data_IF_176693106078
#
_entry.id   IF_176693106078
#
_cell.length_a   1.000
_cell.length_b   1.000
_cell.length_c   1.000
_cell.angle_alpha   90.00
_cell.angle_beta   90.00
_cell.angle_gamma   90.00
#
_symmetry.space_group_name_H-M   'P 1'
#
loop_
_entity.id
_entity.type
_entity.pdbx_description
1 polymer ?
#
# COMPACT_ATOMS: atom_id res chain seq x y z
N UNK A 1 -2.21 -39.27 -26.54
CA UNK A 1 -3.69 -38.36 -26.54
C UNK A 1 -3.31 -37.42 -26.19
N UNK A 2 -3.73 -36.03 -26.67
CA UNK A 2 -3.76 -35.26 -26.80
C UNK A 2 -4.88 -34.61 -25.40
N UNK A 3 -5.26 -33.48 -24.50
CA UNK A 3 -6.10 -32.39 -24.90
C UNK A 3 -5.63 -31.02 -24.12
N UNK A 4 -5.20 -30.35 -24.83
CA UNK A 4 -4.75 -28.79 -24.16
C UNK A 4 -5.76 -28.01 -23.80
N UNK A 5 -5.37 -27.02 -22.51
CA UNK A 5 -6.01 -26.05 -21.98
C UNK A 5 -5.15 -25.48 -20.79
N UNK A 6 -4.27 -23.90 -20.40
CA UNK A 6 -4.80 -23.44 -21.59
C UNK A 6 -3.68 -22.08 -20.43
N UNK A 7 -3.17 -21.50 -21.67
CA UNK A 7 -2.52 -19.78 -21.44
C UNK A 7 -3.25 -19.16 -20.38
N UNK A 8 -2.60 -18.85 -19.26
CA UNK A 8 -3.18 -17.36 -18.66
C UNK A 8 -2.18 -16.95 -17.16
N UNK A 9 -0.85 -16.48 -17.53
CA UNK A 9 -0.20 -14.99 -17.74
C UNK A 9 -0.04 -14.80 -16.10
N UNK A 10 1.20 -14.94 -15.91
CA UNK A 10 2.50 -14.07 -15.47
C UNK A 10 1.78 -13.12 -14.57
N UNK A 11 1.93 -13.02 -13.19
CA UNK A 11 2.22 -12.12 -12.19
C UNK A 11 3.32 -12.58 -11.24
N UNK A 12 4.64 -12.95 -11.79
CA UNK A 12 5.87 -12.84 -11.21
C UNK A 12 6.74 -12.84 -12.56
N UNK A 13 6.51 -11.17 -12.84
CA UNK A 13 7.06 -10.41 -13.46
C UNK A 13 6.10 -9.16 -13.98
N UNK A 14 6.50 -7.91 -13.23
CA UNK A 14 6.50 -6.37 -13.91
C UNK A 14 6.94 -6.86 -15.17
N UNK A 15 6.04 -6.55 -16.12
CA UNK A 15 6.70 -6.08 -17.68
C UNK A 15 7.69 -5.26 -16.73
N UNK A 16 9.00 -5.57 -17.84
CA UNK A 16 10.07 -4.52 -17.64
C UNK A 16 10.17 -3.60 -18.41
N UNK A 17 8.36 -3.43 -19.28
CA UNK A 17 7.92 -2.23 -20.06
C UNK A 17 7.14 -1.39 -18.88
N UNK A 18 6.55 -1.61 -18.31
CA UNK A 18 6.23 -0.89 -16.60
C UNK A 18 6.99 -0.27 -15.47
N UNK A 19 8.66 -0.40 -15.88
CA UNK A 19 9.69 -0.35 -15.16
C UNK A 19 10.05 1.53 -15.55
N UNK A 20 9.21 1.81 -16.79
CA UNK A 20 9.53 3.31 -17.29
C UNK A 20 8.39 3.97 -16.23
N UNK A 21 9.64 4.94 -15.72
CA UNK A 21 9.21 6.51 -15.03
C UNK A 21 8.94 6.27 -13.49
N UNK A 22 9.61 5.77 -12.69
CA UNK A 22 9.71 6.40 -11.09
C UNK A 22 10.76 6.86 -11.32
N UNK A 23 10.90 8.51 -10.95
CA UNK A 23 11.62 8.88 -10.99
C UNK A 23 12.56 9.87 -10.06
N UNK A 24 11.67 9.38 -8.87
CA UNK A 24 12.28 9.33 -7.13
C UNK A 24 11.05 8.80 -6.42
N UNK A 25 11.89 8.31 -5.49
CA UNK A 25 11.35 8.10 -4.15
C UNK A 25 11.56 8.20 -2.96
N UNK A 26 10.94 8.93 -1.42
CA UNK A 26 12.00 9.08 -0.49
C UNK A 26 10.38 8.20 0.78
N UNK A 27 11.60 7.71 1.53
CA UNK A 27 10.77 6.95 2.96
C UNK A 27 11.19 7.18 3.56
N UNK A 28 10.46 8.01 4.70
CA UNK A 28 10.13 9.16 6.04
C UNK A 28 9.79 8.11 7.24
N UNK A 29 11.04 7.77 8.14
CA UNK A 29 10.21 7.33 9.51
C UNK A 29 9.96 8.03 10.46
N UNK A 30 9.14 8.16 11.69
CA UNK A 30 8.64 8.64 12.91
C UNK A 30 8.24 8.20 13.83
N UNK A 31 9.15 7.28 14.63
CA UNK A 31 8.68 6.44 15.71
C UNK A 31 8.60 5.24 14.45
N UNK A 32 7.17 4.62 15.19
CA UNK A 32 6.90 3.69 14.69
C UNK A 32 6.49 4.03 12.82
N UNK A 33 6.03 4.96 12.68
CA UNK A 33 5.23 4.99 11.58
C UNK A 33 6.20 5.16 10.08
N UNK A 34 6.37 4.65 9.17
CA UNK A 34 6.80 4.69 8.08
C UNK A 34 5.66 5.47 6.57
N UNK A 35 6.02 6.31 5.94
CA UNK A 35 5.38 7.27 4.76
C UNK A 35 6.06 7.24 3.75
N UNK A 36 6.00 5.89 2.85
CA UNK A 36 6.73 6.33 1.31
C UNK A 36 6.31 6.96 0.39
N UNK A 37 7.14 8.07 -0.35
CA UNK A 37 6.49 8.72 -1.56
C UNK A 37 6.98 9.09 -2.65
N UNK A 38 6.41 8.24 -3.77
CA UNK A 38 6.82 8.36 -5.43
C UNK A 38 6.11 9.49 -6.10
N UNK A 39 7.25 10.14 -6.78
CA UNK A 39 7.00 11.48 -7.54
C UNK A 39 7.81 11.02 -9.07
N UNK A 40 6.66 11.42 -9.80
CA UNK A 40 7.27 11.46 -11.64
C UNK A 40 7.09 12.83 -11.55
N UNK A 41 8.10 12.86 -12.88
CA UNK A 41 7.89 14.27 -13.93
C UNK A 41 8.25 13.73 -15.27
N UNK A 42 7.23 13.95 -16.52
CA UNK A 42 7.53 13.54 -17.60
C UNK A 42 7.86 14.64 -18.68
N UNK A 43 8.98 15.06 -18.99
CA UNK A 43 9.80 15.76 -19.36
C UNK A 43 9.81 16.62 -18.64
N UNK A 44 8.95 18.04 -19.55
CA UNK A 44 9.29 19.45 -19.16
C UNK A 44 7.59 19.43 -18.18
N UNK A 45 7.02 18.49 -17.87
CA UNK A 45 5.93 19.00 -17.20
C UNK A 45 5.97 19.50 -15.63
N UNK A 46 5.56 19.08 -15.24
CA UNK A 46 5.47 19.59 -13.51
C UNK A 46 5.26 18.15 -12.86
N UNK A 47 6.33 18.25 -11.71
CA UNK A 47 6.05 16.91 -11.29
C UNK A 47 4.76 16.61 -10.43
N UNK A 48 4.85 15.55 -10.17
CA UNK A 48 3.23 15.38 -9.65
C UNK A 48 4.07 13.58 -8.50
N UNK A 49 3.27 14.09 -7.50
CA UNK A 49 3.18 12.66 -6.94
C UNK A 49 2.06 11.58 -7.33
N UNK A 50 2.70 10.12 -7.83
CA UNK A 50 1.94 9.45 -8.40
C UNK A 50 1.67 8.06 -7.15
N UNK A 51 1.99 7.95 -6.01
CA UNK A 51 1.54 7.35 -5.04
C UNK A 51 2.14 7.69 -3.68
N UNK A 52 1.54 7.46 -2.37
CA UNK A 52 1.65 8.03 -1.06
C UNK A 52 1.64 6.51 -0.05
N UNK A 53 2.33 5.84 0.66
CA UNK A 53 2.07 5.36 1.27
C UNK A 53 2.07 5.28 2.52
N UNK A 54 1.42 4.43 4.03
CA UNK A 54 2.00 4.80 5.14
C UNK A 54 1.89 3.50 5.58
N UNK A 55 2.88 3.05 6.25
CA UNK A 55 2.29 2.09 7.35
C UNK A 55 1.97 2.27 8.90
N UNK A 56 1.10 2.32 9.69
CA UNK A 56 0.66 2.22 11.25
C UNK A 56 1.16 1.09 11.71
N UNK A 57 1.82 0.73 12.33
CA UNK A 57 1.72 -0.67 13.01
C UNK A 57 1.24 -0.44 14.53
N UNK A 58 0.99 -1.58 15.40
CA UNK A 58 0.60 -1.62 16.32
C UNK A 58 1.77 -1.50 17.59
N UNK A 59 1.38 -1.21 18.36
CA UNK A 59 2.74 -1.27 19.44
C UNK A 59 4.16 -2.30 19.65
N UNK A 60 3.36 -3.40 19.70
CA UNK A 60 4.20 -4.90 19.50
C UNK A 60 4.21 -5.12 18.09
N UNK A 61 4.16 -4.20 16.81
CA UNK A 61 4.24 -4.67 15.77
C UNK A 61 3.53 -5.89 15.21
N UNK A 62 2.99 -6.56 15.70
CA UNK A 62 1.65 -7.76 15.47
C UNK A 62 1.27 -7.72 14.19
N UNK A 63 0.72 -6.49 14.00
CA UNK A 63 -0.06 -5.57 13.01
C UNK A 63 0.01 -4.65 12.30
N UNK A 64 -0.17 -4.21 11.27
CA UNK A 64 0.15 -3.24 10.54
C UNK A 64 -1.08 -2.55 9.90
N UNK A 65 -1.78 -1.32 9.75
CA UNK A 65 -2.55 -1.22 9.30
C UNK A 65 -1.85 0.18 7.40
N UNK A 66 -2.06 -0.62 6.44
CA UNK A 66 -1.24 0.32 5.52
C UNK A 66 -2.34 0.88 5.13
N UNK A 67 -2.17 2.20 4.30
CA UNK A 67 -2.88 3.53 3.77
C UNK A 67 -2.08 3.64 2.18
N UNK A 68 -2.92 3.67 2.03
CA UNK A 68 -2.45 4.18 0.60
C UNK A 68 -3.30 5.57 -0.17
N UNK A 69 -2.94 6.37 -0.51
CA UNK A 69 -3.20 8.16 -0.58
C UNK A 69 -3.00 8.42 -2.07
N UNK A 70 -4.28 9.21 -2.87
CA UNK A 70 -4.03 9.51 -3.72
C UNK A 70 -3.95 11.22 -3.00
N UNK A 71 -2.66 12.04 -3.24
CA UNK A 71 -2.95 13.00 -2.89
C UNK A 71 -3.35 13.85 -3.61
N UNK A 72 -4.20 15.15 -3.51
CA UNK A 72 -4.12 16.56 -4.25
C UNK A 72 -3.11 17.53 -3.87
N UNK A 73 -2.44 18.53 -4.64
CA UNK A 73 -1.35 18.80 -3.92
C UNK A 73 -0.42 18.39 -2.98
N UNK A 74 -0.66 19.39 -2.11
CA UNK A 74 0.28 19.19 -0.61
C UNK A 74 -0.13 18.71 0.41
N UNK A 75 -2.01 18.07 -0.02
CA UNK A 75 -2.62 17.52 1.43
C UNK A 75 -2.97 16.24 1.12
N UNK A 76 -2.84 15.33 2.33
CA UNK A 76 -3.15 13.92 2.16
C UNK A 76 -4.90 14.05 2.50
N UNK A 77 -5.62 14.15 1.51
CA UNK A 77 -7.40 13.91 2.05
C UNK A 77 -7.41 11.89 2.48
N UNK A 78 -8.86 11.89 2.38
CA UNK A 78 -9.05 10.53 2.98
C UNK A 78 -8.10 9.07 2.07
N UNK A 79 -7.59 8.15 2.91
CA UNK A 79 -6.78 7.18 2.17
C UNK A 79 -7.85 5.95 1.08
N UNK A 80 -7.07 6.55 -0.20
CA UNK A 80 -7.54 5.72 -0.88
C UNK A 80 -7.61 4.13 -1.59
N UNK A 81 -7.78 3.54 -0.02
CA UNK A 81 -7.08 2.05 0.10
C UNK A 81 -6.46 1.58 1.82
N UNK A 82 -7.11 1.11 2.20
CA UNK A 82 -6.74 0.19 3.40
C UNK A 82 -6.41 -0.90 3.67
N UNK A 83 -4.87 -1.73 4.12
CA UNK A 83 -4.87 -3.07 4.02
C UNK A 83 -4.69 -3.18 5.45
N UNK A 84 -4.73 -4.32 5.77
CA UNK A 84 -4.52 -5.13 7.41
C UNK A 84 -3.45 -5.79 6.91
N UNK A 85 -2.30 -6.18 7.38
CA UNK A 85 -1.22 -6.69 7.41
C UNK A 85 -1.33 -7.66 9.19
N UNK A 86 -0.77 -8.72 8.73
CA UNK A 86 -0.16 -9.23 10.02
C UNK A 86 1.14 -10.03 10.28
N UNK A 87 2.01 -10.43 10.89
CA UNK A 87 3.48 -10.84 11.07
C UNK A 87 3.24 -12.30 12.03
N UNK A 88 4.40 -12.90 11.50
CA UNK A 88 4.34 -14.35 12.67
C UNK A 88 6.11 -14.86 11.68
N UNK A 89 5.81 -16.40 12.25
CA UNK A 89 7.05 -17.00 11.67
C UNK A 89 6.52 -18.16 10.60
N UNK A 90 7.52 -17.85 9.86
CA UNK A 90 7.98 -19.20 8.58
C UNK A 90 9.26 -18.89 8.29
N UNK A 91 9.69 -20.45 7.84
CA UNK A 91 10.72 -20.71 7.09
C UNK A 91 10.73 -20.12 6.07
N UNK A 92 12.28 -19.61 5.54
CA UNK A 92 12.88 -19.13 4.38
C UNK A 92 11.97 -20.19 3.51
N UNK A 93 11.89 -19.83 2.43
CA UNK A 93 11.11 -20.36 1.12
C UNK A 93 9.75 -20.95 0.85
N UNK A 94 9.20 -20.80 2.43
CA UNK A 94 8.31 -21.79 2.39
C UNK A 94 7.38 -20.59 2.98
N UNK A 95 5.84 -21.26 2.32
CA UNK A 95 4.88 -20.75 2.98
C UNK A 95 3.77 -21.28 4.37
N UNK A 96 3.60 -20.66 5.06
CA UNK A 96 2.64 -20.90 6.15
C UNK A 96 1.05 -21.71 5.75
N UNK A 97 0.89 -22.44 7.08
CA UNK A 97 -0.46 -23.04 6.55
C UNK A 97 -1.42 -22.21 6.67
N UNK A 98 -2.83 -22.75 5.89
CA UNK A 98 -3.82 -21.23 5.77
C UNK A 98 -4.36 -21.36 7.03
N UNK A 99 -4.34 -19.62 7.23
CA UNK A 99 -4.95 -19.30 8.34
C UNK A 99 -5.77 -18.18 7.88
N UNK A 100 -6.43 -17.84 8.92
CA UNK A 100 -7.90 -16.43 8.66
C UNK A 100 -7.33 -15.36 9.15
N UNK A 101 -6.95 -14.54 8.23
CA UNK A 101 -7.29 -12.72 9.28
C UNK A 101 -8.32 -11.85 8.89
N UNK A 102 -8.86 -11.75 9.92
CA UNK A 102 -10.38 -11.25 10.39
C UNK A 102 -9.79 -9.83 10.18
N UNK A 103 -10.60 -8.43 10.32
CA UNK A 103 -10.78 -7.00 10.70
C UNK A 103 -11.95 -6.86 11.08
N UNK A 104 -12.03 -6.06 12.29
CA UNK A 104 -13.38 -5.32 12.07
C UNK A 104 -13.10 -4.17 13.14
N UNK A 105 -13.83 -2.80 12.91
CA UNK A 105 -13.72 -1.55 13.98
C UNK A 105 -13.44 -1.90 15.05
N UNK A 106 -12.92 -1.48 15.80
CA UNK A 106 -12.34 -1.99 17.72
C UNK A 106 -13.14 -1.98 18.65
N UNK A 107 -14.51 -1.59 18.48
CA UNK A 107 -16.06 -1.38 19.36
C UNK A 107 -17.03 -2.05 18.26
N UNK A 108 -16.70 -2.89 17.20
CA UNK A 108 -17.71 -3.97 16.80
C UNK A 108 -18.07 -4.80 18.00
N UNK A 109 -19.33 -5.75 17.33
CA UNK A 109 -19.95 -6.39 18.17
C UNK A 109 -19.16 -7.81 18.05
N UNK A 110 -18.90 -9.06 18.49
CA UNK A 110 -18.53 -10.23 17.99
C UNK A 110 -19.01 -10.85 17.04
N UNK A 111 -18.23 -11.31 16.26
CA UNK A 111 -18.66 -12.28 15.05
C UNK A 111 -18.87 -10.93 13.67
N UNK A 112 -18.89 -10.02 13.85
CA UNK A 112 -19.26 -9.09 12.66
C UNK A 112 -17.62 -8.98 11.77
N UNK A 113 -16.74 -9.69 12.22
CA UNK A 113 -15.44 -9.44 11.62
C UNK A 113 -15.49 -9.59 10.54
N UNK A 114 -14.61 -9.41 9.28
CA UNK A 114 -14.25 -9.70 7.69
C UNK A 114 -13.32 -9.80 7.40
N UNK A 115 -13.03 -10.84 6.87
CA UNK A 115 -11.59 -11.09 6.19
C UNK A 115 -11.50 -11.77 5.15
N UNK A 116 -10.45 -12.54 5.35
CA UNK A 116 -10.39 -14.26 4.23
C UNK A 116 -8.71 -15.09 5.00
N UNK A 117 -8.97 -16.13 4.01
CA UNK A 117 -8.01 -17.08 3.98
C UNK A 117 -6.47 -16.87 3.82
N UNK A 118 -5.85 -16.29 4.67
CA UNK A 118 -4.15 -16.18 3.84
C UNK A 118 -3.14 -17.15 4.07
N UNK A 119 -1.95 -16.98 3.99
CA UNK A 119 -1.13 -17.79 4.25
C UNK A 119 0.54 -16.63 4.58
N UNK A 120 1.10 -16.98 5.33
CA UNK A 120 2.16 -16.00 5.47
C UNK A 120 3.03 -16.37 4.61
N UNK A 121 4.29 -15.71 3.69
CA UNK A 121 4.62 -15.26 2.70
C UNK A 121 5.73 -14.80 3.55
N UNK A 122 6.88 -15.38 3.58
CA UNK A 122 8.49 -14.69 3.96
C UNK A 122 9.04 -13.95 2.48
N UNK A 123 9.43 -12.98 2.02
CA UNK A 123 9.85 -12.16 0.79
C UNK A 123 11.03 -12.14 1.07
N UNK A 124 11.58 -12.31 -0.27
CA UNK A 124 13.40 -12.63 -0.37
C UNK A 124 14.50 -11.56 0.61
N UNK A 125 13.52 -10.49 0.84
CA UNK A 125 14.46 -9.67 2.12
C UNK A 125 13.47 -9.20 3.11
N UNK A 126 12.68 -10.04 3.57
CA UNK A 126 11.86 -9.46 4.58
C UNK A 126 12.62 -10.83 5.70
N UNK A 127 12.62 -10.05 6.82
CA UNK A 127 13.24 -11.11 8.32
C UNK A 127 11.99 -12.28 8.23
N UNK A 128 11.04 -11.14 8.41
CA UNK A 128 9.78 -11.95 9.37
C UNK A 128 8.76 -12.27 8.03
N UNK A 129 7.77 -13.31 8.40
CA UNK A 129 6.80 -13.72 7.21
C UNK A 129 5.61 -12.83 7.49
N UNK A 130 4.78 -12.33 6.13
CA UNK A 130 3.21 -11.44 6.67
C UNK A 130 2.60 -12.03 5.48
N UNK A 131 1.19 -11.81 5.90
CA UNK A 131 0.19 -12.06 5.24
C UNK A 131 -0.64 -10.72 5.33
N UNK A 132 -1.31 -10.10 4.07
CA UNK A 132 -2.21 -8.87 4.01
C UNK A 132 -3.26 -9.33 3.54
N UNK A 133 -4.35 -8.44 3.68
CA UNK A 133 -5.54 -8.44 3.35
C UNK A 133 -6.13 -6.99 2.79
N UNK A 134 -6.74 -6.62 1.82
CA UNK A 134 -7.16 -5.18 1.52
C UNK A 134 -8.67 -5.27 2.22
N UNK A 135 -8.70 -3.88 3.26
CA UNK A 135 -10.01 -3.94 3.78
C UNK A 135 -11.04 -3.01 3.26
N UNK A 136 -10.57 -1.93 2.56
CA UNK A 136 -10.83 -0.85 2.02
C UNK A 136 -10.17 -0.65 0.58
N UNK A 137 -11.03 0.47 0.11
CA UNK A 137 -10.72 0.87 -1.35
C UNK A 137 -11.78 1.70 -2.07
N UNK A 138 -11.15 2.84 -2.12
CA UNK A 138 -12.29 3.60 -3.63
C UNK A 138 -11.77 3.69 -5.34
N UNK A 139 -12.61 4.14 -5.91
CA UNK A 139 -12.68 4.31 -7.19
C UNK A 139 -13.43 3.11 -7.85
N UNK A 140 -12.68 2.75 -9.02
CA UNK A 140 -13.77 1.79 -10.15
C UNK A 140 -14.03 0.75 -9.39
N UNK A 141 -13.18 0.11 -8.75
CA UNK A 141 -13.84 -0.83 -7.98
C UNK A 141 -13.55 -0.39 -6.31
N UNK A 142 -15.06 0.17 -6.03
CA UNK A 142 -15.14 0.55 -4.94
C UNK A 142 -15.65 -0.54 -3.95
N UNK A 143 -14.63 -0.70 -2.59
CA UNK A 143 -15.35 -1.98 -1.75
C UNK A 143 -14.85 -1.44 -0.07
N UNK A 144 -15.84 -1.44 0.67
CA UNK A 144 -15.98 -0.93 1.59
C UNK A 144 -15.53 0.52 2.14
N UNK A 145 -16.24 1.17 1.65
CA UNK A 145 -15.71 2.77 1.49
C UNK A 145 -16.38 3.63 2.81
N UNK A 146 -17.05 3.08 3.22
CA UNK A 146 -17.28 3.30 4.80
C UNK A 146 -16.27 2.65 5.85
N UNK A 147 -14.99 2.37 5.53
CA UNK A 147 -13.93 2.01 6.78
C UNK A 147 -12.83 3.18 6.34
N UNK A 148 -12.99 3.20 4.94
CA UNK A 148 -12.04 4.56 4.60
C UNK A 148 -12.28 5.94 5.43
N UNK A 149 -13.95 6.23 5.20
CA UNK A 149 -14.05 6.87 5.68
C UNK A 149 -14.17 7.37 8.36
N UNK A 150 -14.30 5.53 8.37
CA UNK A 150 -13.91 5.78 9.66
C UNK A 150 -12.29 5.89 9.94
N UNK A 151 -11.64 5.21 9.11
CA UNK A 151 -10.18 5.91 9.29
C UNK A 151 -9.78 6.90 9.03
N UNK A 152 -10.29 7.76 8.37
CA UNK A 152 -10.24 8.96 8.05
C UNK A 152 -10.54 10.20 9.83
N UNK A 153 -11.91 9.28 10.20
CA UNK A 153 -12.07 9.93 11.35
C UNK A 153 -10.99 9.46 13.13
N UNK A 154 -10.11 8.54 12.62
CA UNK A 154 -9.15 7.71 13.24
C UNK A 154 -9.94 7.23 14.02
N UNK A 155 -10.80 6.19 13.68
CA UNK A 155 -11.14 5.25 14.54
C UNK A 155 -9.81 3.65 14.33
N UNK A 156 -10.04 3.44 15.08
CA UNK A 156 -9.20 1.98 15.42
C UNK A 156 -9.75 0.70 14.66
N UNK A 157 -8.98 0.30 14.06
CA UNK A 157 -9.57 -1.16 14.00
C UNK A 157 -8.52 -2.46 14.49
N UNK A 158 -9.83 -3.63 14.84
CA UNK A 158 -9.20 -4.90 15.90
C UNK A 158 -8.84 -5.67 14.23
N UNK A 159 -7.62 -6.40 14.21
CA UNK A 159 -7.08 -7.26 13.61
C UNK A 159 -6.76 -8.80 14.27
N UNK A 160 -7.24 -9.80 14.17
CA UNK A 160 -7.24 -11.41 14.58
C UNK A 160 -6.71 -11.84 13.21
N UNK A 161 -5.96 -12.99 14.17
CA UNK A 161 -5.32 -14.47 13.09
C UNK A 161 -5.51 -15.30 13.95
N UNK A 162 -6.60 -16.50 12.88
CA UNK A 162 -6.92 -17.42 13.74
C UNK A 162 -6.01 -18.70 12.46
N UNK A 163 -5.41 -19.76 13.09
CA UNK A 163 -5.28 -20.94 12.70
C UNK A 163 -6.39 -21.56 11.85
N UNK A 164 -5.98 -22.50 11.00
CA UNK A 164 -7.10 -23.13 10.02
C UNK A 164 -8.24 -23.84 10.77
N UNK A 165 -8.05 -24.10 12.32
CA UNK A 165 -9.09 -25.32 13.13
C UNK A 165 -9.69 -23.95 14.19
N UNK A 166 -9.47 -22.48 13.69
CA UNK A 166 -10.17 -21.66 14.58
C UNK A 166 -9.31 -21.23 16.18
N UNK A 167 -7.97 -21.98 15.90
CA UNK A 167 -7.66 -21.41 17.47
C UNK A 167 -6.87 -19.41 16.96
N UNK A 168 -7.21 -19.04 18.27
CA UNK A 168 -6.45 -17.49 17.74
C UNK A 168 -5.14 -17.30 17.70
N UNK A 169 -4.34 -16.95 17.02
CA UNK A 169 -2.94 -16.77 17.38
C UNK A 169 -2.03 -15.94 17.52
N UNK A 170 -3.07 -14.13 17.02
CA UNK A 170 -2.56 -13.11 17.74
C UNK A 170 -4.12 -12.39 17.02
N UNK A 171 -4.06 -11.39 17.87
CA UNK A 171 -4.76 -10.05 18.29
C UNK A 171 -3.89 -8.64 17.97
N UNK A 172 -4.68 -7.66 17.46
CA UNK A 172 -3.92 -6.32 17.83
C UNK A 172 -5.36 -5.37 17.32
N UNK A 173 -4.58 -4.20 17.92
CA UNK A 173 -5.62 -3.44 17.73
C UNK A 173 -4.28 -2.12 16.64
N UNK A 174 -4.93 -1.50 15.60
CA UNK A 174 -4.20 -0.67 14.47
C UNK A 174 -4.76 0.51 14.41
N UNK A 175 -4.92 1.69 14.34
CA UNK A 175 -5.22 2.93 13.36
C UNK A 175 -4.50 3.91 12.71
N UNK A 176 -4.85 4.65 12.27
CA UNK A 176 -3.90 5.54 11.50
C UNK A 176 -3.82 6.63 12.39
N UNK A 177 -2.18 7.51 11.99
CA UNK A 177 -1.99 8.52 12.90
C UNK A 177 -3.11 9.79 12.83
N UNK A 178 -3.11 10.70 13.34
CA UNK A 178 -3.76 12.06 13.06
C UNK A 178 -3.40 13.01 12.03
N UNK A 179 -3.94 13.58 10.99
CA UNK A 179 -4.22 14.27 10.29
C UNK A 179 -3.26 14.82 9.84
N UNK A 180 -2.56 15.47 10.98
CA UNK A 180 -1.44 16.51 10.76
C UNK A 180 -0.24 15.43 10.91
N UNK A 181 -0.27 14.56 11.88
CA UNK A 181 1.08 13.55 11.35
C UNK A 181 1.36 13.50 10.13
N UNK A 182 0.27 12.50 9.32
CA UNK A 182 0.53 12.27 8.59
C UNK A 182 0.66 13.08 7.41
N UNK A 183 0.00 14.18 7.03
CA UNK A 183 0.62 15.31 6.07
C UNK A 183 1.98 15.97 6.47
N UNK A 184 2.08 15.91 7.72
CA UNK A 184 3.43 16.32 8.12
C UNK A 184 4.54 15.56 7.40
N UNK A 185 4.85 14.17 7.88
CA UNK A 185 5.44 12.79 7.18
C UNK A 185 5.30 13.04 5.36
N UNK A 186 4.51 13.36 5.36
CA UNK A 186 4.07 13.28 3.64
C UNK A 186 5.03 14.44 3.00
N UNK A 187 4.91 16.04 3.55
CA UNK A 187 5.42 16.86 3.38
C UNK A 187 7.25 16.96 3.18
N UNK A 188 7.61 15.71 4.70
CA UNK A 188 8.92 15.82 4.38
C UNK A 188 9.49 14.46 3.23
N UNK A 189 8.18 13.57 3.43
CA UNK A 189 8.98 12.64 2.33
C UNK A 189 8.95 12.81 0.76
N UNK A 190 8.13 13.83 0.43
CA UNK A 190 7.72 14.68 -0.53
C UNK A 190 8.84 15.45 -1.20
N UNK A 191 9.15 16.64 -0.11
CA UNK A 191 10.39 17.12 -0.25
C UNK A 191 11.86 16.70 -0.29
N UNK A 192 12.34 15.72 0.41
CA UNK A 192 13.60 14.50 0.15
C UNK A 192 13.12 13.46 -1.30
N UNK A 193 12.27 13.16 -1.75
CA UNK A 193 11.93 12.53 -3.15
C UNK A 193 12.39 13.86 -4.29
N UNK A 194 11.37 15.17 -4.08
CA UNK A 194 12.07 15.85 -4.85
C UNK A 194 13.15 16.32 -4.87
N UNK A 195 13.90 16.13 -4.24
CA UNK A 195 15.75 16.85 -3.81
C UNK A 195 16.51 15.51 -4.73
N UNK A 196 15.73 14.34 -4.50
CA UNK A 196 16.47 13.21 -5.24
C UNK A 196 16.27 13.23 -6.88
N UNK A 197 15.07 14.01 -7.31
CA UNK A 197 14.15 14.11 -8.72
C UNK A 197 15.19 14.08 -9.49
N UNK A 198 15.00 12.91 -10.80
CA UNK A 198 15.87 13.16 -11.82
C UNK A 198 14.95 13.24 -13.39
N UNK A 199 14.78 13.65 -14.32
CA UNK A 199 13.70 13.67 -15.51
C UNK A 199 13.78 12.07 -15.26
N UNK A 200 12.03 12.29 -15.87
CA UNK A 200 11.68 10.10 -16.21
C UNK A 200 12.15 10.67 -18.09
N UNK A 201 13.12 10.32 -18.45
CA UNK A 201 13.94 10.19 -19.62
C UNK A 201 14.46 11.36 -20.50
N UNK A 202 14.64 11.54 -21.87
CA UNK A 202 15.23 12.48 -22.16
C UNK A 202 14.58 13.24 -22.44
N UNK A 203 14.82 14.85 -22.84
CA UNK A 203 14.17 16.26 -22.67
C UNK A 203 13.27 16.04 -24.02
N UNK A 204 11.82 16.03 -24.29
CA UNK A 204 10.95 16.46 -25.36
C UNK A 204 11.82 17.35 -26.16
N UNK A 205 12.27 17.58 -27.05
CA UNK A 205 12.44 18.22 -27.99
C UNK A 205 11.39 18.27 -28.90
N UNK A 206 10.38 19.40 -28.72
CA UNK A 206 9.26 19.63 -29.60
C UNK A 206 9.82 20.15 -30.70
N UNK A 207 10.05 19.78 -31.91
CA UNK A 207 10.36 20.14 -33.07
C UNK A 207 9.74 21.42 -33.24
N UNK A 208 10.31 22.46 -33.79
CA UNK A 208 9.61 23.80 -34.03
C UNK A 208 8.50 23.01 -35.71
N UNK A 209 7.23 23.98 -35.11
CA UNK A 209 6.01 23.36 -36.68
C UNK A 209 6.93 23.96 -37.90
N UNK A 210 6.68 22.63 -38.76
CA UNK A 210 7.89 23.78 -39.97
C UNK A 210 6.61 25.16 -40.64
N UNK A 211 7.01 26.23 -41.03
CA UNK A 211 6.16 27.57 -41.33
C UNK A 211 5.27 26.57 -42.50
N UNK A 212 3.90 27.43 -42.26
CA UNK A 212 3.46 26.81 -42.82
C UNK A 212 2.95 27.54 -44.18
N UNK A 213 3.32 26.70 -45.21
CA UNK A 213 3.07 27.11 -46.66
C UNK A 213 1.86 27.87 -47.21
N UNK A 214 1.55 28.89 -47.35
CA UNK A 214 0.55 29.51 -47.96
C UNK A 214 0.68 29.62 -49.48
#
# INVERSE_FOLDING_TARGET
MFWTTGLAIILASMPAAQAEKKCAAATVRQGVLEMMVLIGQDGAEPMRVNWVWLQSPNADRSFVLDASYRPEGDALNAPSQLSIRSYGEVAEGLEGPPERLLWSPAHARPGTATGGWVRLQRGPESPIASASITMAQSGALAYRTEALEAARRGEAFRGERFSRDGKLLSSGTVRLPDEAVATALFLKARTMATAELKPCGPPVMLTPAPPRKD
#
